data_IF_730739715099
#
_entry.id   IF_730739715099
#
_cell.length_a   1.000
_cell.length_b   1.000
_cell.length_c   1.000
_cell.angle_alpha   90.00
_cell.angle_beta   90.00
_cell.angle_gamma   90.00
#
_symmetry.space_group_name_H-M   'P 1'
#
loop_
_entity.id
_entity.type
_entity.pdbx_description
1 polymer ?
#
# COMPACT_ATOMS: atom_id res chain seq x y z
N UNK A 1 5.47 4.61 -134.89
CA UNK A 1 5.01 3.13 -134.48
C UNK A 1 6.23 2.71 -134.97
N UNK A 2 6.94 1.82 -134.19
CA UNK A 2 8.57 0.64 -134.58
C UNK A 2 8.05 0.30 -135.42
N UNK A 3 8.61 0.23 -136.51
CA UNK A 3 8.91 -0.85 -137.60
C UNK A 3 9.53 -1.86 -137.45
N UNK A 4 8.36 -3.02 -137.57
CA UNK A 4 9.12 -4.45 -136.77
C UNK A 4 10.38 -4.75 -138.01
N UNK A 5 10.99 -5.37 -138.24
CA UNK A 5 12.04 -6.05 -139.17
C UNK A 5 11.37 -7.39 -139.96
N UNK A 6 11.96 -7.34 -140.83
CA UNK A 6 10.70 -8.89 -141.47
C UNK A 6 11.09 -9.65 -141.29
N UNK A 7 10.03 -10.66 -141.54
CA UNK A 7 9.98 -12.25 -140.82
C UNK A 7 11.72 -13.04 -140.79
N UNK A 8 12.15 -12.85 -142.39
CA UNK A 8 13.75 -13.43 -142.84
C UNK A 8 14.69 -12.47 -143.02
N UNK A 9 14.69 -10.91 -142.37
CA UNK A 9 15.98 -10.46 -142.27
C UNK A 9 16.78 -11.07 -141.13
N UNK A 10 17.94 -11.08 -141.60
CA UNK A 10 18.92 -11.39 -141.08
C UNK A 10 19.46 -10.50 -139.53
N UNK A 11 19.40 -11.33 -138.48
CA UNK A 11 19.73 -10.76 -137.31
C UNK A 11 21.04 -9.51 -137.11
N UNK A 12 21.93 -10.42 -137.89
CA UNK A 12 22.94 -9.75 -137.87
C UNK A 12 24.12 -10.11 -139.38
N UNK A 13 24.91 -9.41 -139.88
CA UNK A 13 25.35 -9.56 -140.87
C UNK A 13 26.63 -10.65 -140.83
N UNK A 14 27.40 -10.48 -141.39
CA UNK A 14 28.95 -11.41 -142.28
C UNK A 14 29.94 -11.35 -140.76
N UNK A 15 30.14 -9.97 -140.68
CA UNK A 15 30.69 -9.62 -139.04
C UNK A 15 30.17 -9.86 -138.15
N UNK A 16 29.18 -10.10 -138.19
CA UNK A 16 28.50 -10.58 -136.70
C UNK A 16 27.89 -9.32 -135.71
N UNK A 17 27.29 -8.13 -136.87
CA UNK A 17 27.10 -6.86 -136.00
C UNK A 17 25.45 -6.41 -136.70
N UNK A 18 24.75 -6.17 -135.90
CA UNK A 18 23.68 -6.27 -135.80
C UNK A 18 23.43 -5.18 -137.47
N UNK A 19 21.81 -6.06 -138.54
CA UNK A 19 21.67 -6.02 -139.33
C UNK A 19 21.23 -4.03 -139.36
N UNK A 20 21.24 -3.49 -140.26
CA UNK A 20 20.77 -1.75 -140.40
C UNK A 20 19.03 -1.99 -139.38
N UNK A 21 18.22 -2.56 -140.09
CA UNK A 21 16.71 -2.65 -139.91
C UNK A 21 16.77 -3.57 -138.49
N UNK A 22 17.54 -4.30 -137.87
CA UNK A 22 17.66 -4.45 -136.35
C UNK A 22 17.89 -3.68 -136.22
N UNK A 23 18.97 -2.79 -136.16
CA UNK A 23 19.35 -2.11 -135.56
C UNK A 23 18.49 -0.76 -135.22
N UNK A 24 18.22 -0.50 -136.37
CA UNK A 24 16.96 0.78 -136.07
C UNK A 24 15.98 0.19 -135.29
N UNK A 25 15.39 -0.60 -135.43
CA UNK A 25 14.23 -1.04 -134.31
C UNK A 25 14.58 -1.39 -133.21
N UNK A 26 16.17 -1.65 -132.54
CA UNK A 26 16.63 -1.47 -131.18
C UNK A 26 16.99 -0.43 -131.11
N UNK A 27 17.32 0.93 -131.63
CA UNK A 27 17.49 1.93 -131.42
C UNK A 27 16.51 2.53 -131.17
N UNK A 28 15.12 2.46 -131.98
CA UNK A 28 13.58 2.86 -131.83
C UNK A 28 13.64 2.33 -130.02
N UNK A 29 13.14 1.19 -130.12
CA UNK A 29 12.97 0.64 -128.78
C UNK A 29 13.76 1.21 -127.26
N UNK A 30 14.74 1.23 -127.89
CA UNK A 30 16.00 1.89 -127.07
C UNK A 30 15.68 4.02 -126.66
N UNK A 31 15.41 4.76 -127.37
CA UNK A 31 15.57 5.98 -128.23
C UNK A 31 13.90 6.44 -127.92
N UNK A 32 12.92 5.67 -127.85
CA UNK A 32 11.55 6.04 -127.49
C UNK A 32 10.49 5.24 -126.45
N UNK A 33 10.43 5.92 -125.53
CA UNK A 33 8.85 5.66 -124.89
C UNK A 33 8.08 4.61 -125.14
N UNK A 34 7.90 3.90 -124.30
CA UNK A 34 7.07 2.77 -124.27
C UNK A 34 5.51 3.06 -123.20
N UNK A 35 5.85 4.07 -122.72
CA UNK A 35 4.72 4.79 -122.00
C UNK A 35 4.02 6.25 -122.55
N UNK A 36 3.04 5.88 -122.67
CA UNK A 36 2.17 7.58 -122.56
C UNK A 36 3.02 8.65 -121.99
N UNK A 37 2.26 9.67 -122.22
CA UNK A 37 2.71 10.93 -121.65
C UNK A 37 2.19 10.57 -119.77
N UNK A 38 0.83 10.51 -120.09
CA UNK A 38 0.59 10.05 -118.49
C UNK A 38 1.03 9.08 -117.58
N UNK A 39 1.56 7.93 -118.36
CA UNK A 39 1.94 6.74 -117.27
C UNK A 39 3.57 7.53 -117.04
N UNK A 40 4.23 8.49 -117.62
CA UNK A 40 5.28 8.93 -117.81
C UNK A 40 5.16 9.72 -116.95
N UNK A 41 4.22 10.58 -116.55
CA UNK A 41 3.19 11.09 -115.56
C UNK A 41 2.96 10.52 -114.23
N UNK A 42 2.64 9.21 -114.41
CA UNK A 42 2.21 8.94 -112.77
C UNK A 42 3.64 8.09 -112.63
N UNK A 43 4.72 7.59 -113.61
CA UNK A 43 5.27 7.11 -112.84
C UNK A 43 6.53 8.13 -112.11
N UNK A 44 6.25 9.87 -112.56
CA UNK A 44 7.55 10.63 -111.90
C UNK A 44 6.71 11.12 -110.52
N UNK A 45 5.32 11.24 -110.73
CA UNK A 45 4.38 11.22 -109.26
C UNK A 45 4.75 9.98 -108.40
N UNK A 46 5.07 8.55 -109.02
CA UNK A 46 5.37 7.89 -108.28
C UNK A 46 6.90 7.35 -107.61
N UNK A 47 7.41 8.42 -107.98
CA UNK A 47 8.64 8.41 -108.05
C UNK A 47 8.88 9.18 -106.78
N UNK A 48 8.22 10.51 -107.36
CA UNK A 48 7.92 11.49 -106.08
C UNK A 48 7.43 11.33 -104.67
N UNK A 49 6.77 10.33 -105.18
CA UNK A 49 5.99 10.18 -103.70
C UNK A 49 6.63 8.89 -102.89
N UNK A 50 7.33 8.38 -103.57
CA UNK A 50 8.19 7.56 -103.03
C UNK A 50 9.09 8.12 -102.44
N UNK A 51 10.07 9.16 -103.00
CA UNK A 51 11.04 10.12 -102.47
C UNK A 51 10.60 11.11 -101.42
N UNK A 52 9.44 11.25 -101.23
CA UNK A 52 8.61 11.51 -100.38
C UNK A 52 8.26 10.83 -98.83
N UNK A 53 8.29 9.39 -99.06
CA UNK A 53 8.22 8.69 -98.25
C UNK A 53 9.60 8.26 -97.43
N UNK A 54 10.58 8.30 -98.31
CA UNK A 54 12.05 7.92 -98.21
C UNK A 54 12.61 8.85 -96.97
N UNK A 55 12.15 10.23 -97.73
CA UNK A 55 12.50 11.50 -96.64
C UNK A 55 11.58 11.86 -95.74
N UNK A 56 10.69 11.04 -95.56
CA UNK A 56 9.37 10.54 -94.34
C UNK A 56 10.54 9.73 -93.74
N UNK A 57 11.29 9.69 -93.11
CA UNK A 57 12.43 8.18 -92.61
C UNK A 57 11.69 7.51 -91.86
N UNK A 58 11.61 6.49 -91.56
CA UNK A 58 10.44 5.59 -91.05
C UNK A 58 10.14 5.46 -89.21
N UNK A 59 9.15 6.29 -89.14
CA UNK A 59 8.64 7.16 -87.93
C UNK A 59 8.90 6.57 -86.89
N UNK A 60 10.02 7.10 -86.57
CA UNK A 60 11.11 7.37 -85.26
C UNK A 60 9.49 8.21 -84.18
N UNK A 61 9.33 6.72 -83.39
CA UNK A 61 9.10 7.05 -82.42
C UNK A 61 9.69 7.88 -81.34
N UNK A 62 9.89 9.51 -81.25
CA UNK A 62 10.34 9.91 -80.92
C UNK A 62 9.94 9.82 -78.87
N UNK A 63 10.55 9.40 -78.47
CA UNK A 63 10.33 8.85 -76.96
C UNK A 63 11.47 10.02 -76.35
N UNK A 64 10.46 10.50 -75.66
CA UNK A 64 11.56 11.58 -74.47
C UNK A 64 11.11 11.04 -73.32
N UNK A 65 11.76 10.61 -72.66
CA UNK A 65 12.20 10.24 -71.23
C UNK A 65 11.71 11.67 -70.42
N UNK A 66 10.58 11.52 -69.79
CA UNK A 66 10.28 12.21 -69.27
C UNK A 66 10.18 11.93 -67.89
N UNK A 67 10.90 12.45 -66.75
CA UNK A 67 10.72 11.94 -64.81
C UNK A 67 12.30 11.12 -65.71
N UNK A 68 11.72 9.97 -64.58
CA UNK A 68 12.66 8.58 -64.12
C UNK A 68 13.28 7.79 -65.35
N UNK A 69 12.45 8.47 -66.64
CA UNK A 69 12.91 7.57 -68.03
C UNK A 69 14.07 8.30 -68.53
N UNK A 70 15.35 7.05 -68.66
CA UNK A 70 16.28 7.39 -70.10
C UNK A 70 15.92 6.96 -71.10
N UNK A 71 16.82 7.49 -71.90
CA UNK A 71 16.47 7.13 -73.73
C UNK A 71 17.69 6.63 -74.17
N UNK A 72 18.38 5.66 -73.90
CA UNK A 72 19.56 5.42 -74.52
C UNK A 72 19.49 4.23 -76.16
N UNK A 73 19.79 4.84 -77.19
CA UNK A 73 19.17 4.47 -78.28
C UNK A 73 20.53 3.41 -79.41
N UNK A 74 20.16 2.52 -79.37
CA UNK A 74 20.45 1.74 -80.67
C UNK A 74 19.86 -0.39 -80.46
N UNK A 75 18.95 -0.19 -81.57
CA UNK A 75 18.08 -0.84 -82.32
C UNK A 75 17.25 -2.29 -81.45
N UNK A 76 17.11 -1.76 -80.63
CA UNK A 76 16.20 -2.76 -79.33
C UNK A 76 15.63 -1.46 -78.33
N UNK A 77 14.40 -0.74 -78.40
CA UNK A 77 14.04 0.08 -77.09
C UNK A 77 13.52 -0.67 -75.91
N UNK A 78 14.55 -1.30 -75.16
CA UNK A 78 13.89 -1.78 -73.69
C UNK A 78 13.97 -0.57 -72.97
N UNK A 79 12.76 0.39 -72.25
CA UNK A 79 12.77 1.47 -71.49
C UNK A 79 12.84 1.01 -70.39
N UNK A 80 14.10 1.53 -69.47
CA UNK A 80 14.68 0.92 -68.04
C UNK A 80 13.79 2.55 -67.59
N UNK A 81 13.07 2.50 -66.32
CA UNK A 81 12.99 3.48 -65.70
C UNK A 81 14.41 3.54 -64.70
N UNK A 82 14.83 4.64 -64.47
CA UNK A 82 16.50 5.50 -63.96
C UNK A 82 15.90 4.82 -62.58
N UNK A 83 16.64 3.82 -61.77
CA UNK A 83 16.75 4.06 -60.18
C UNK A 83 15.37 2.81 -60.28
N UNK A 84 14.88 2.32 -60.99
CA UNK A 84 13.78 0.81 -60.86
C UNK A 84 14.67 -0.32 -60.56
N UNK A 85 14.19 -1.01 -60.15
CA UNK A 85 14.35 -2.57 -59.68
C UNK A 85 13.29 -2.85 -59.58
N UNK A 86 13.16 -3.96 -60.54
CA UNK A 86 11.92 -4.90 -60.65
C UNK A 86 11.93 -6.21 -59.47
N UNK A 87 12.37 -6.06 -58.75
CA UNK A 87 12.56 -6.67 -57.47
C UNK A 87 13.12 -6.08 -56.31
N UNK A 88 12.96 -5.09 -55.75
CA UNK A 88 13.52 -4.51 -54.36
C UNK A 88 13.15 -4.98 -53.07
N UNK A 89 12.26 -6.09 -52.89
CA UNK A 89 12.36 -6.96 -51.86
C UNK A 89 10.48 -5.88 -50.68
N UNK A 90 11.11 -6.34 -49.65
CA UNK A 90 9.27 -6.02 -49.06
C UNK A 90 9.88 -4.14 -48.38
N UNK A 91 11.49 -3.84 -47.59
CA UNK A 91 11.52 -3.00 -47.21
C UNK A 91 12.14 -1.88 -47.87
N UNK A 92 11.38 -1.96 -49.25
CA UNK A 92 11.49 -0.67 -50.01
C UNK A 92 9.85 0.08 -50.56
N UNK A 93 9.88 1.47 -50.42
CA UNK A 93 8.50 1.82 -51.32
C UNK A 93 9.08 2.47 -52.85
N UNK A 94 8.60 2.28 -53.84
CA UNK A 94 8.40 3.20 -54.57
C UNK A 94 7.56 5.17 -54.26
N UNK A 95 8.51 5.83 -54.68
CA UNK A 95 7.81 7.25 -54.28
C UNK A 95 8.66 8.49 -54.89
N UNK A 96 8.73 9.21 -53.99
CA UNK A 96 9.95 10.74 -54.20
C UNK A 96 10.52 10.73 -52.61
N UNK A 97 11.72 10.56 -52.81
CA UNK A 97 12.67 11.17 -52.06
C UNK A 97 12.62 12.27 -51.16
N UNK A 98 13.55 12.53 -50.29
CA UNK A 98 14.19 13.99 -49.55
C UNK A 98 14.49 15.03 -50.84
N UNK A 99 15.49 14.64 -51.64
CA UNK A 99 15.71 15.71 -52.92
C UNK A 99 14.34 16.03 -53.77
N UNK A 100 13.51 15.23 -53.78
CA UNK A 100 12.19 15.24 -54.81
C UNK A 100 12.50 14.39 -55.98
N UNK A 101 13.74 13.41 -56.01
CA UNK A 101 13.80 12.57 -57.02
C UNK A 101 12.71 11.56 -56.60
N UNK A 102 12.35 11.04 -58.04
CA UNK A 102 10.90 9.63 -57.96
C UNK A 102 12.21 8.52 -57.97
N UNK A 103 11.99 7.37 -57.32
CA UNK A 103 12.61 5.98 -57.02
C UNK A 103 12.40 5.00 -56.15
N UNK A 104 13.12 4.10 -55.91
CA UNK A 104 12.93 2.85 -55.23
C UNK A 104 13.81 3.72 -53.76
N UNK A 105 13.05 3.96 -52.72
CA UNK A 105 13.64 4.13 -51.54
C UNK A 105 13.50 2.81 -50.21
N UNK A 106 14.62 3.17 -49.16
CA UNK A 106 14.55 2.48 -48.34
C UNK A 106 12.88 2.80 -47.09
N UNK A 107 12.26 2.03 -46.90
CA UNK A 107 11.25 2.44 -46.18
C UNK A 107 11.92 3.25 -44.94
N UNK A 108 12.79 2.52 -44.07
CA UNK A 108 13.78 3.15 -43.30
C UNK A 108 14.23 4.85 -43.33
N UNK A 109 14.03 4.92 -44.50
CA UNK A 109 14.79 6.62 -44.66
C UNK A 109 13.83 7.50 -44.41
N UNK A 110 12.42 7.27 -45.00
CA UNK A 110 11.25 7.93 -44.39
C UNK A 110 11.05 7.96 -43.32
N UNK A 111 11.53 7.42 -42.53
CA UNK A 111 11.09 7.51 -40.97
C UNK A 111 12.21 8.09 -40.17
N UNK A 112 11.61 8.73 -39.56
CA UNK A 112 12.77 9.85 -38.16
C UNK A 112 11.84 9.27 -36.89
N UNK A 113 12.95 9.60 -36.04
CA UNK A 113 12.62 9.90 -34.61
C UNK A 113 13.32 10.86 -33.85
N UNK A 114 12.21 11.26 -33.10
CA UNK A 114 12.49 12.33 -32.07
C UNK A 114 13.66 11.44 -30.92
N UNK A 115 13.72 12.37 -29.56
CA UNK A 115 14.82 11.75 -28.79
C UNK A 115 14.36 11.13 -27.65
N UNK A 116 12.87 10.91 -27.59
CA UNK A 116 12.61 9.80 -26.75
C UNK A 116 12.05 8.47 -27.28
N UNK A 117 12.66 8.26 -28.68
CA UNK A 117 12.47 6.57 -29.67
C UNK A 117 13.64 6.68 -30.21
N UNK A 118 14.14 5.12 -30.01
CA UNK A 118 15.49 4.86 -30.74
C UNK A 118 14.80 3.61 -32.40
N UNK A 119 15.56 4.18 -33.37
CA UNK A 119 14.80 3.77 -34.36
C UNK A 119 16.89 2.53 -34.87
N UNK A 120 16.49 1.31 -35.19
CA UNK A 120 17.67 0.57 -35.67
C UNK A 120 16.94 0.16 -37.07
N UNK A 121 18.18 -0.22 -38.05
CA UNK A 121 17.63 -0.65 -39.15
C UNK A 121 18.27 -2.14 -39.31
N UNK A 122 17.80 -3.29 -39.32
CA UNK A 122 18.19 -4.38 -39.96
C UNK A 122 19.20 -4.76 -40.98
N UNK A 123 20.39 -5.95 -41.35
CA UNK A 123 20.72 -5.36 -42.19
C UNK A 123 19.63 -6.12 -43.85
N UNK A 124 18.52 -6.62 -43.24
CA UNK A 124 17.31 -6.63 -44.35
C UNK A 124 16.53 -5.67 -44.78
N UNK A 125 17.09 -4.46 -44.18
CA UNK A 125 16.19 -3.15 -44.59
C UNK A 125 14.78 -3.09 -43.18
N UNK A 126 14.65 -4.31 -42.57
CA UNK A 126 13.27 -3.78 -41.36
C UNK A 126 13.82 -2.84 -40.32
N UNK A 127 12.84 -1.94 -40.14
CA UNK A 127 13.36 -0.92 -39.06
C UNK A 127 12.23 -1.19 -38.02
N UNK A 128 13.06 -1.23 -37.08
CA UNK A 128 12.34 -1.34 -35.12
C UNK A 128 12.62 -0.14 -34.86
N UNK A 129 11.92 -0.19 -34.07
CA UNK A 129 11.25 1.15 -32.99
C UNK A 129 11.31 0.51 -31.27
N UNK A 130 11.98 1.32 -30.50
CA UNK A 130 12.09 0.92 -29.06
C UNK A 130 11.90 2.58 -28.52
N UNK A 131 12.03 2.32 -27.13
CA UNK A 131 12.38 3.99 -26.59
C UNK A 131 13.25 3.84 -26.24
N UNK A 132 13.76 5.63 -26.48
CA UNK A 132 15.15 5.83 -25.50
C UNK A 132 16.04 5.37 -24.36
N UNK A 133 16.84 5.35 -23.64
CA UNK A 133 17.03 4.92 -22.26
C UNK A 133 17.04 6.25 -21.78
N UNK A 134 16.28 6.25 -20.53
CA UNK A 134 15.39 7.01 -19.58
C UNK A 134 16.72 7.00 -18.18
N UNK A 135 17.86 7.70 -18.28
CA UNK A 135 18.60 7.87 -16.74
C UNK A 135 17.87 7.46 -15.68
N UNK A 136 17.77 7.09 -14.14
CA UNK A 136 16.99 7.19 -13.26
C UNK A 136 17.66 8.19 -12.51
N UNK A 137 16.73 8.97 -12.37
CA UNK A 137 16.79 10.13 -11.48
C UNK A 137 16.86 10.45 -10.08
N UNK A 138 17.00 9.20 -9.75
CA UNK A 138 17.58 8.91 -8.12
C UNK A 138 16.25 9.70 -7.30
N UNK A 139 15.69 10.29 -7.50
CA UNK A 139 14.99 11.05 -6.35
C UNK A 139 13.46 10.71 -5.91
N UNK A 140 13.06 9.45 -6.45
CA UNK A 140 11.71 8.64 -6.04
C UNK A 140 11.91 8.03 -4.76
N UNK A 141 11.54 8.80 -3.78
CA UNK A 141 11.48 8.02 -2.25
C UNK A 141 9.76 7.67 -1.74
N UNK A 142 9.16 8.18 -2.53
CA UNK A 142 7.55 7.04 -2.32
C UNK A 142 7.08 6.16 -3.35
N UNK A 143 6.72 5.09 -2.42
CA UNK A 143 5.99 3.96 -3.24
C UNK A 143 4.43 4.33 -3.90
N UNK A 144 4.99 3.91 -5.41
CA UNK A 144 3.26 3.71 -6.21
C UNK A 144 3.09 3.09 -6.16
N UNK A 145 1.53 3.08 -6.20
CA UNK A 145 0.47 2.15 -7.24
C UNK A 145 0.71 2.70 -8.82
N UNK A 146 0.52 1.29 -9.34
CA UNK A 146 0.64 1.55 -11.18
C UNK A 146 -0.73 1.10 -11.67
N UNK A 147 -1.26 2.04 -12.18
CA UNK A 147 -2.37 1.35 -12.88
C UNK A 147 -1.71 1.04 -14.25
N UNK A 148 -2.30 -0.11 -15.24
CA UNK A 148 -1.78 -0.79 -16.30
C UNK A 148 -3.82 -0.69 -17.03
N UNK A 149 -3.20 -0.63 -18.57
CA UNK A 149 -4.00 -0.78 -19.37
C UNK A 149 -4.22 -1.78 -19.58
N UNK A 150 -5.47 -2.47 -20.84
CA UNK A 150 -5.25 -4.25 -20.92
C UNK A 150 -4.36 -4.30 -21.93
N UNK A 151 -3.76 -3.74 -22.33
CA UNK A 151 -2.07 -4.11 -22.93
C UNK A 151 -1.22 -4.20 -22.19
N UNK A 152 -1.29 -3.30 -20.87
CA UNK A 152 -0.42 -3.89 -19.79
C UNK A 152 0.48 -2.74 -19.55
N UNK A 153 0.69 -1.60 -20.85
CA UNK A 153 1.13 -0.41 -20.36
C UNK A 153 0.24 0.46 -19.13
N UNK A 154 1.75 1.17 -18.82
CA UNK A 154 1.59 2.62 -17.96
C UNK A 154 0.51 3.24 -17.95
N UNK A 155 -0.57 3.71 -17.45
CA UNK A 155 -1.67 4.15 -17.68
C UNK A 155 -1.93 5.22 -16.58
N UNK A 156 -1.29 5.27 -15.32
CA UNK A 156 -1.12 6.28 -14.52
C UNK A 156 -0.34 5.67 -12.94
N UNK A 157 -0.05 6.79 -12.41
CA UNK A 157 1.16 6.32 -10.87
C UNK A 157 0.30 7.49 -10.01
N UNK A 158 -0.05 6.84 -8.65
CA UNK A 158 -0.68 7.45 -7.74
C UNK A 158 0.37 7.42 -6.52
N UNK A 159 0.77 8.32 -5.35
CA UNK A 159 1.45 7.54 -4.27
C UNK A 159 0.90 6.55 -3.49
N UNK A 160 1.30 5.79 -3.02
CA UNK A 160 0.64 4.62 -2.15
C UNK A 160 1.28 4.61 -0.93
N UNK A 161 -0.13 4.42 0.17
CA UNK A 161 0.35 4.69 1.89
C UNK A 161 0.55 3.50 2.01
N UNK A 162 0.61 2.92 3.54
CA UNK A 162 0.29 1.79 4.20
C UNK A 162 -1.47 1.61 4.37
N UNK A 163 -2.04 2.46 3.49
CA UNK A 163 -3.54 1.66 3.71
C UNK A 163 -4.02 1.07 2.27
N UNK A 164 -3.30 1.32 1.35
CA UNK A 164 -2.71 0.78 0.10
C UNK A 164 -2.47 -0.96 -0.11
N UNK A 165 -1.90 -1.28 1.07
CA UNK A 165 -1.05 -2.45 1.67
C UNK A 165 -1.83 -3.31 2.32
N UNK A 166 -2.43 -4.76 1.78
CA UNK A 166 -3.21 -5.51 2.81
C UNK A 166 -2.25 -5.94 3.55
N UNK A 167 -2.45 -6.39 5.06
CA UNK A 167 -2.29 -6.27 5.83
C UNK A 167 -0.98 -8.56 6.02
N UNK A 168 -1.82 -8.69 5.60
CA UNK A 168 -1.44 -10.22 5.33
C UNK A 168 -1.33 -10.90 6.77
N UNK A 169 -0.08 -11.54 7.02
CA UNK A 169 0.63 -12.01 8.17
C UNK A 169 1.05 -10.58 9.10
N UNK A 170 1.56 -9.53 8.68
CA UNK A 170 1.92 -8.55 9.31
C UNK A 170 1.09 -7.52 9.63
N UNK A 171 0.16 -7.72 10.99
CA UNK A 171 -0.41 -6.80 11.49
C UNK A 171 -0.28 -5.86 11.67
N UNK A 172 -0.39 -3.81 11.20
CA UNK A 172 -0.30 -2.94 11.47
C UNK A 172 -0.59 -2.84 13.03
N UNK A 173 0.53 -2.17 13.61
CA UNK A 173 0.16 -1.57 14.82
C UNK A 173 -0.02 0.05 15.28
N UNK A 174 -1.72 -0.42 14.89
CA UNK A 174 -2.30 1.07 15.24
C UNK A 174 -2.94 1.02 16.54
N UNK A 175 -3.22 1.98 16.94
CA UNK A 175 -3.43 2.64 18.19
C UNK A 175 -4.55 1.24 18.69
N UNK A 176 -5.41 1.87 17.94
CA UNK A 176 -6.85 0.93 18.32
C UNK A 176 -6.96 -0.71 18.72
N UNK A 177 -5.64 -1.26 17.63
CA UNK A 177 -5.16 -2.79 18.05
C UNK A 177 -4.06 -3.15 19.21
N UNK A 178 -3.37 -1.73 19.43
CA UNK A 178 -2.70 -1.97 20.52
C UNK A 178 -3.78 -2.07 22.04
N UNK A 179 -4.44 -0.97 21.73
CA UNK A 179 -5.82 -0.88 22.91
C UNK A 179 -6.62 -2.08 23.15
N UNK A 180 -6.86 -2.83 21.87
CA UNK A 180 -7.84 -3.85 22.11
C UNK A 180 -6.84 -4.98 22.67
N UNK A 181 -5.72 -4.93 22.15
CA UNK A 181 -4.56 -6.15 22.91
C UNK A 181 -4.70 -6.03 24.51
N UNK A 182 -4.36 -4.40 24.96
CA UNK A 182 -4.39 -4.27 26.00
C UNK A 182 -5.78 -4.41 27.49
N UNK A 183 -6.40 -4.06 26.40
CA UNK A 183 -7.79 -4.19 27.22
C UNK A 183 -8.08 -5.62 26.89
N UNK A 184 -7.77 -6.82 26.55
CA UNK A 184 -8.02 -8.22 26.65
C UNK A 184 -6.82 -8.69 27.58
N UNK A 185 -6.26 -7.98 27.87
CA UNK A 185 -5.01 -8.31 28.88
C UNK A 185 -5.43 -8.33 30.20
N UNK A 186 -5.91 -6.78 30.29
CA UNK A 186 -6.85 -6.13 31.42
C UNK A 186 -7.43 -7.10 31.81
N UNK A 187 -8.80 -7.27 31.11
CA UNK A 187 -10.09 -8.37 31.45
C UNK A 187 -9.60 -9.43 31.70
N UNK A 188 -8.61 -10.15 30.88
CA UNK A 188 -8.12 -11.36 31.20
C UNK A 188 -7.78 -11.85 32.81
N UNK A 189 -7.08 -10.41 33.43
CA UNK A 189 -6.09 -10.69 34.42
C UNK A 189 -7.33 -10.14 35.71
N UNK A 190 -8.13 -9.09 35.44
CA UNK A 190 -8.98 -8.81 36.39
C UNK A 190 -9.76 -9.88 37.10
N UNK A 191 -9.76 -9.74 38.39
CA UNK A 191 -10.49 -10.88 39.27
C UNK A 191 -10.01 -12.08 39.32
N UNK A 192 -9.12 -12.71 38.42
CA UNK A 192 -8.13 -14.05 38.18
C UNK A 192 -7.20 -14.37 39.99
N UNK A 193 -7.25 -15.37 40.16
CA UNK A 193 -5.99 -15.74 41.09
C UNK A 193 -4.74 -15.49 40.63
N UNK A 194 -3.54 -14.60 41.41
CA UNK A 194 -2.58 -13.77 40.72
C UNK A 194 -2.39 -12.91 39.79
N UNK A 195 -3.97 -12.67 39.66
CA UNK A 195 -4.08 -11.30 38.66
C UNK A 195 -4.17 -10.01 39.65
N UNK A 196 -5.40 -9.48 38.35
CA UNK A 196 -5.42 -7.68 38.80
C UNK A 196 -6.72 -7.56 39.81
N UNK A 197 -6.77 -6.99 41.01
CA UNK A 197 -7.88 -6.82 41.87
C UNK A 197 -8.84 -6.00 41.10
N UNK A 198 -9.88 -6.41 41.22
CA UNK A 198 -11.17 -5.36 40.52
C UNK A 198 -11.81 -4.63 41.75
N UNK A 199 -12.60 -3.61 41.24
CA UNK A 199 -13.22 -2.50 42.10
C UNK A 199 -14.64 -2.51 41.57
N UNK A 200 -15.13 -2.85 42.72
CA UNK A 200 -16.27 -2.37 42.60
C UNK A 200 -16.92 -1.11 42.40
N UNK A 201 -18.59 -1.11 42.32
CA UNK A 201 -19.08 0.45 41.99
C UNK A 201 -18.71 1.59 43.49
N UNK A 202 -19.05 1.15 44.34
CA UNK A 202 -18.19 1.67 45.10
C UNK A 202 -16.52 1.96 45.06
N UNK A 203 -15.74 1.78 44.22
CA UNK A 203 -14.34 2.16 44.47
C UNK A 203 -13.57 1.18 45.04
N UNK A 204 -13.95 -0.16 46.07
CA UNK A 204 -13.36 -0.84 46.65
C UNK A 204 -12.75 -2.45 46.03
N UNK A 205 -12.20 -2.61 46.88
CA UNK A 205 -11.66 -4.16 46.44
C UNK A 205 -13.30 -4.96 46.89
N UNK A 206 -13.73 -5.89 46.02
CA UNK A 206 -15.14 -6.69 46.30
C UNK A 206 -14.50 -7.55 47.49
N UNK A 207 -15.23 -8.08 48.62
CA UNK A 207 -14.70 -8.37 49.43
C UNK A 207 -14.89 -10.08 49.46
N UNK A 208 -15.69 -10.76 48.45
CA UNK A 208 -15.46 -12.01 47.64
C UNK A 208 -13.67 -12.04 46.70
N UNK A 209 -13.33 -11.28 46.55
CA UNK A 209 -12.00 -11.08 46.14
C UNK A 209 -10.67 -10.98 47.88
N UNK A 210 -11.05 -10.74 48.53
CA UNK A 210 -10.42 -10.67 50.05
C UNK A 210 -10.72 -12.08 51.00
N UNK A 211 -9.69 -12.64 51.55
CA UNK A 211 -9.64 -13.87 52.26
C UNK A 211 -10.81 -13.56 53.66
N UNK A 212 -11.75 -14.10 53.46
CA UNK A 212 -12.60 -14.47 54.93
C UNK A 212 -11.96 -14.16 55.84
N UNK A 213 -12.26 -12.95 56.48
CA UNK A 213 -11.62 -12.68 57.76
C UNK A 213 -12.41 -13.04 58.83
N UNK A 214 -13.30 -14.22 59.06
CA UNK A 214 -14.19 -15.03 60.14
C UNK A 214 -13.61 -15.10 61.81
N UNK A 215 -12.49 -14.92 61.99
CA UNK A 215 -11.55 -14.47 63.16
C UNK A 215 -11.63 -13.43 63.70
N UNK A 216 -11.68 -12.95 64.53
CA UNK A 216 -11.24 -11.73 65.30
C UNK A 216 -9.93 -11.51 65.86
N UNK A 217 -9.20 -10.62 65.81
CA UNK A 217 -7.72 -10.31 66.50
C UNK A 217 -7.52 -11.67 66.99
N UNK A 218 -6.74 -12.48 66.64
CA UNK A 218 -5.99 -13.39 67.00
C UNK A 218 -4.72 -12.66 68.28
N UNK A 219 -3.76 -11.98 67.64
CA UNK A 219 -2.81 -11.11 68.96
C UNK A 219 -3.12 -10.22 68.69
N UNK A 220 -2.61 -9.63 69.76
CA UNK A 220 -1.61 -8.24 70.14
C UNK A 220 -0.79 -8.05 70.68
N UNK A 221 0.75 -7.35 69.98
CA UNK A 221 1.88 -7.23 70.74
C UNK A 221 2.57 -8.40 71.03
N UNK A 222 2.28 -9.45 70.08
CA UNK A 222 3.24 -10.76 70.29
C UNK A 222 2.38 -11.52 71.54
N UNK A 223 1.59 -11.70 71.59
CA UNK A 223 0.14 -12.02 72.58
C UNK A 223 -0.65 -12.77 71.80
N UNK A 224 -0.83 -14.49 71.57
CA UNK A 224 -1.89 -15.09 70.97
C UNK A 224 -2.54 -14.96 71.64
N UNK A 225 -4.38 -15.47 71.70
CA UNK A 225 -5.35 -15.85 72.13
C UNK A 225 -6.64 -15.04 71.73
N UNK A 226 -7.44 -15.05 72.42
CA UNK A 226 -8.62 -14.35 72.47
C UNK A 226 -8.04 -12.81 72.93
N UNK A 227 -8.69 -11.76 71.78
CA UNK A 227 -8.06 -10.22 72.20
C UNK A 227 -9.89 -9.84 72.86
N UNK A 228 -9.88 -9.60 74.42
CA UNK A 228 -11.04 -9.14 75.11
C UNK A 228 -10.31 -7.41 75.18
N UNK A 229 -11.99 -6.63 74.94
CA UNK A 229 -11.54 -5.41 75.07
C UNK A 229 -12.20 -4.60 76.17
N UNK A 230 -11.95 -4.62 77.35
CA UNK A 230 -12.77 -4.69 78.54
C UNK A 230 -13.17 -3.13 78.08
N UNK A 231 -14.51 -2.30 78.61
CA UNK A 231 -15.25 -1.50 78.68
C UNK A 231 -15.11 -1.18 80.37
N UNK A 232 -15.72 0.74 80.28
CA UNK A 232 -15.66 0.77 81.70
C UNK A 232 -17.05 2.25 81.51
N UNK A 233 -18.35 1.79 82.07
CA UNK A 233 -18.85 2.40 82.10
C UNK A 233 -19.17 3.25 83.84
N UNK A 234 -19.94 4.41 83.66
CA UNK A 234 -19.82 5.37 84.62
C UNK A 234 -21.21 5.91 85.07
N UNK A 235 -22.23 5.22 86.17
CA UNK A 235 -23.62 5.23 86.20
C UNK A 235 -23.62 5.53 87.87
N UNK A 236 -25.19 6.23 87.86
CA UNK A 236 -25.29 6.49 89.68
C UNK A 236 -26.00 5.11 89.95
N UNK A 237 -25.76 3.80 89.26
CA UNK A 237 -26.50 2.71 89.61
C UNK A 237 -25.65 1.13 89.77
N UNK A 238 -26.40 0.49 90.70
CA UNK A 238 -25.56 -0.91 90.60
C UNK A 238 -25.61 -1.17 88.81
N UNK A 239 -24.48 -2.18 88.59
CA UNK A 239 -24.54 -2.62 87.50
C UNK A 239 -25.13 -3.48 86.99
N UNK A 240 -25.57 -3.88 85.93
CA UNK A 240 -26.99 -4.71 84.83
C UNK A 240 -25.88 -5.38 84.07
N UNK A 241 -26.74 -6.60 83.67
CA UNK A 241 -26.16 -7.13 82.23
C UNK A 241 -27.01 -6.33 80.76
N UNK A 242 -27.52 -5.54 81.14
CA UNK A 242 -28.41 -4.96 79.83
C UNK A 242 -27.97 -3.49 78.87
N UNK A 243 -26.74 -3.19 80.01
CA UNK A 243 -25.96 -1.83 79.93
C UNK A 243 -25.14 -1.18 79.37
N UNK A 244 -24.46 -2.58 78.47
CA UNK A 244 -23.12 -2.62 77.92
C UNK A 244 -23.54 -2.48 76.41
N UNK A 245 -24.60 -2.97 75.92
CA UNK A 245 -25.25 -3.13 74.29
C UNK A 245 -24.48 -4.09 73.70
N UNK A 246 -24.18 -5.12 74.66
CA UNK A 246 -23.08 -6.09 74.10
C UNK A 246 -23.12 -7.09 75.30
N UNK A 247 -22.69 -8.57 75.35
CA UNK A 247 -22.17 -9.43 75.92
C UNK A 247 -21.11 -9.34 76.98
N UNK A 248 -21.08 -8.91 78.57
CA UNK A 248 -20.49 -8.79 79.40
C UNK A 248 -19.48 -9.40 79.30
N UNK A 249 -18.10 -9.71 79.28
CA UNK A 249 -16.78 -10.16 79.43
C UNK A 249 -15.89 -9.88 80.72
N UNK A 250 -15.10 -11.24 80.71
CA UNK A 250 -14.08 -11.29 81.86
C UNK A 250 -13.62 -9.50 81.58
N UNK A 251 -13.39 -8.52 83.09
CA UNK A 251 -12.55 -7.76 83.18
C UNK A 251 -13.49 -6.39 82.46
N UNK A 252 -14.65 -6.21 81.85
CA UNK A 252 -15.66 -5.58 82.37
C UNK A 252 -16.00 -4.52 83.65
N UNK A 253 -15.36 -3.24 83.64
CA UNK A 253 -15.65 -2.16 84.84
C UNK A 253 -16.53 -1.63 84.90
N UNK A 254 -16.93 -1.21 86.26
CA UNK A 254 -18.73 -0.71 86.43
C UNK A 254 -18.00 0.26 87.38
N UNK A 255 -18.20 1.93 87.26
CA UNK A 255 -18.22 2.72 88.54
C UNK A 255 -19.76 3.04 88.66
N UNK A 256 -20.14 2.98 90.13
CA UNK A 256 -21.25 3.52 90.49
C UNK A 256 -20.93 5.03 90.90
N UNK A 257 -21.42 6.12 90.19
CA UNK A 257 -21.28 7.23 90.50
C UNK A 257 -21.83 7.59 91.77
N UNK A 258 -22.93 7.41 92.21
CA UNK A 258 -24.00 7.35 93.27
C UNK A 258 -23.36 6.99 94.88
N UNK A 259 -22.55 6.02 95.01
CA UNK A 259 -21.68 5.48 96.28
C UNK A 259 -20.16 5.87 95.90
N UNK A 260 -20.00 5.85 94.97
CA UNK A 260 -18.14 5.45 94.63
C UNK A 260 -17.77 4.04 94.05
N UNK A 261 -18.38 2.83 94.34
CA UNK A 261 -17.83 1.63 94.25
C UNK A 261 -17.53 1.26 92.68
N UNK A 262 -16.07 0.65 92.62
CA UNK A 262 -15.77 0.03 91.21
C UNK A 262 -16.20 -1.34 91.15
N UNK A 263 -16.67 -1.83 90.19
CA UNK A 263 -17.08 -3.30 90.28
C UNK A 263 -16.28 -3.78 88.97
N UNK A 264 -15.92 -5.26 88.90
CA UNK A 264 -15.43 -5.77 87.42
C UNK A 264 -15.99 -6.97 87.13
N UNK A 265 -16.54 -6.96 86.32
CA UNK A 265 -17.45 -8.71 85.57
C UNK A 265 -16.33 -9.57 85.68
N UNK A 266 -16.45 -10.69 86.80
CA UNK A 266 -15.46 -12.23 86.08
C UNK A 266 -16.39 -13.35 86.50
N UNK A 267 -16.12 -13.87 85.40
CA UNK A 267 -16.88 -15.38 85.54
C UNK A 267 -18.11 -15.65 86.22
N UNK A 268 -19.02 -14.57 85.69
CA UNK A 268 -20.70 -14.92 85.61
C UNK A 268 -20.78 -13.62 86.27
N UNK A 269 -20.50 -13.06 87.43
CA UNK A 269 -20.44 -12.14 88.27
C UNK A 269 -20.07 -10.77 88.72
N UNK A 270 -20.41 -9.76 88.96
CA UNK A 270 -20.11 -8.02 89.44
C UNK A 270 -19.80 -8.45 90.98
N UNK A 271 -18.21 -8.41 90.70
CA UNK A 271 -17.11 -8.42 91.99
C UNK A 271 -17.00 -6.90 92.54
N UNK A 272 -17.34 -6.03 93.10
CA UNK A 272 -17.04 -5.07 93.76
C UNK A 272 -15.49 -5.11 94.18
N UNK A 273 -14.65 -4.08 93.66
CA UNK A 273 -13.47 -4.01 93.81
C UNK A 273 -12.93 -3.42 95.34
N UNK A 274 -12.82 -4.52 96.27
CA UNK A 274 -12.61 -4.12 97.68
C UNK A 274 -11.32 -3.65 98.09
N UNK A 275 -10.88 -3.05 97.31
CA UNK A 275 -9.01 -2.94 97.30
C UNK A 275 -9.06 -1.58 98.61
N UNK A 276 -10.32 -0.92 98.44
CA UNK A 276 -10.33 0.32 99.26
C UNK A 276 -10.54 -0.29 100.89
N UNK A 277 -11.22 -1.23 100.77
CA UNK A 277 -11.85 -1.68 102.56
C UNK A 277 -10.98 -2.60 103.59
N UNK A 278 -10.04 -3.01 102.88
CA UNK A 278 -9.05 -3.54 103.50
C UNK A 278 -8.68 -2.40 104.11
N UNK A 279 -8.35 -1.46 103.96
CA UNK A 279 -7.54 -0.72 104.66
C UNK A 279 -8.20 0.53 105.53
N UNK A 280 -9.30 0.45 105.78
CA UNK A 280 -10.21 0.75 106.85
C UNK A 280 -10.41 0.42 108.13
N UNK A 281 -9.53 -0.32 108.47
CA UNK A 281 -9.07 -0.63 110.04
C UNK A 281 -8.11 -0.24 110.97
N UNK A 282 -8.24 -0.18 111.98
CA UNK A 282 -7.06 0.72 112.48
C UNK A 282 -6.76 -0.90 113.32
N UNK A 283 -5.50 -1.41 113.14
CA UNK A 283 -5.20 -2.58 114.15
C UNK A 283 -5.27 -2.10 115.57
N UNK A 284 -6.02 -3.14 116.29
CA UNK A 284 -5.88 -3.02 117.56
C UNK A 284 -6.10 -4.23 118.40
N UNK A 285 -5.57 -4.17 119.54
CA UNK A 285 -5.93 -5.45 120.31
C UNK A 285 -6.18 -5.61 121.90
N UNK A 286 -7.16 -6.31 122.26
CA UNK A 286 -7.53 -6.36 123.30
C UNK A 286 -6.66 -6.54 124.70
N UNK A 287 -6.71 -6.08 125.77
CA UNK A 287 -5.87 -6.42 127.03
C UNK A 287 -4.80 -8.12 127.30
N UNK A 288 -5.98 -9.14 126.26
CA UNK A 288 -5.59 -10.59 126.08
C UNK A 288 -4.74 -10.98 125.07
N UNK A 289 -4.29 -9.58 124.74
CA UNK A 289 -3.46 -9.76 122.84
C UNK A 289 -4.48 -10.33 121.66
N UNK A 290 -5.12 -10.62 121.56
CA UNK A 290 -6.61 -10.97 120.67
C UNK A 290 -6.45 -9.59 119.60
N UNK A 291 -6.69 -9.65 118.43
CA UNK A 291 -7.39 -8.76 117.38
C UNK A 291 -8.48 -9.10 117.64
N UNK A 292 -9.01 -7.61 118.27
CA UNK A 292 -9.85 -6.74 117.78
C UNK A 292 -9.97 -5.25 117.00
N UNK A 293 -10.14 -5.60 115.44
CA UNK A 293 -9.87 -4.51 114.78
C UNK A 293 -10.68 -3.40 115.40
N UNK A 294 -10.60 -1.96 114.88
CA UNK A 294 -11.42 -0.85 115.08
C UNK A 294 -12.36 -0.31 113.63
N UNK A 295 -13.17 -0.67 113.07
CA UNK A 295 -13.59 0.06 111.83
C UNK A 295 -13.89 1.69 111.72
N UNK A 296 -13.00 1.96 110.86
CA UNK A 296 -12.94 3.59 110.66
C UNK A 296 -14.13 3.59 109.83
N UNK A 297 -15.01 4.67 110.13
CA UNK A 297 -16.05 5.52 109.26
C UNK A 297 -15.37 5.97 107.60
N UNK A 298 -16.40 6.23 106.79
CA UNK A 298 -16.29 6.64 105.43
C UNK A 298 -15.35 7.66 105.29
N UNK A 299 -15.60 8.68 105.79
CA UNK A 299 -13.91 9.76 105.87
C UNK A 299 -12.65 9.47 106.27
N UNK A 300 -12.52 7.99 107.28
CA UNK A 300 -11.15 7.62 107.53
C UNK A 300 -11.01 7.53 108.78
N UNK A 301 -11.96 8.61 109.77
CA UNK A 301 -12.07 8.46 110.89
C UNK A 301 -12.45 7.57 111.77
N UNK A 302 -11.98 7.60 113.16
CA UNK A 302 -11.76 6.73 114.21
C UNK A 302 -13.06 6.95 115.10
N UNK A 303 -14.53 6.04 114.97
CA UNK A 303 -15.54 6.23 115.98
C UNK A 303 -15.42 6.08 117.00
N UNK A 304 -15.37 6.83 117.84
CA UNK A 304 -15.62 7.21 119.07
C UNK A 304 -16.86 7.32 119.74
N UNK A 305 -17.21 6.68 120.96
CA UNK A 305 -17.94 7.03 122.06
C UNK A 305 -17.55 7.34 123.36
N UNK A 306 -18.06 8.63 123.59
CA UNK A 306 -17.90 9.49 125.09
C UNK A 306 -18.77 8.61 125.75
N UNK A 307 -18.17 9.00 127.38
CA UNK A 307 -18.67 8.39 128.70
C UNK A 307 -20.92 8.51 128.64
N UNK A 308 -20.39 10.37 128.00
CA UNK A 308 -21.48 11.15 128.36
C UNK A 308 -22.61 10.75 127.12
N UNK A 309 -22.35 9.53 125.88
CA UNK A 309 -23.27 9.10 125.06
C UNK A 309 -22.64 9.90 124.01
N UNK A 310 -22.49 10.63 123.73
CA UNK A 310 -22.15 11.30 123.01
C UNK A 310 -20.88 10.70 121.58
N UNK A 311 -20.71 11.39 120.47
CA UNK A 311 -20.11 10.33 119.35
C UNK A 311 -19.35 11.86 119.60
N UNK A 312 -17.85 11.44 119.47
CA UNK A 312 -16.68 12.38 118.37
C UNK A 312 -15.79 11.91 117.93
N UNK A 313 -16.13 11.61 116.56
CA UNK A 313 -14.77 11.07 115.42
C UNK A 313 -13.59 11.78 116.12
N UNK A 314 -12.41 10.46 115.88
CA UNK A 314 -11.15 10.38 115.74
C UNK A 314 -10.43 10.84 115.00
N UNK A 315 -9.66 11.97 113.99
CA UNK A 315 -9.39 11.92 113.17
C UNK A 315 -8.06 11.18 113.42
N UNK A 316 -7.69 10.36 112.01
CA UNK A 316 -6.72 9.29 111.94
C UNK A 316 -5.56 10.53 111.36
N UNK A 317 -4.41 10.71 112.20
CA UNK A 317 -3.43 11.59 111.41
C UNK A 317 -2.48 10.73 110.36
N UNK A 318 -2.97 11.33 109.10
CA UNK A 318 -1.71 10.80 107.90
C UNK A 318 -0.70 10.10 108.43
#
# INVERSE_FOLDING_TARGET
MVAIPRPQAAIADRAGLPTHEWYTYLLDLANSAGMTPDQLQRFEQLVAAVDALQQQGGGRANIQGVGSVEVVGMEIMQIYLVGDNDAPGASWYYGTGLDGAKGWYAIADALAVTTDLTKAVAGTGVSTFGLADLPDSGTGTAIYKTTRDAKGRTSGQVAATTSDLPEGTNRYFTDARADARADARIAAQKGQPNGLASLGIDGKVPAAQLPTSSSGVTSVNARTGAVAVPDFVSKATAPTATDYGRALINGDRWRNTGNGVLYTYQDGAWLYDNAASLSRYVPARLSSGTASPIPLNADGTIPARLSNGTVSNIPTQA
#
